data_IF_391813648465
#
_entry.id   IF_391813648465
#
_cell.length_a   1.000
_cell.length_b   1.000
_cell.length_c   1.000
_cell.angle_alpha   90.00
_cell.angle_beta   90.00
_cell.angle_gamma   90.00
#
_symmetry.space_group_name_H-M   'P 1'
#
loop_
_entity.id
_entity.type
_entity.pdbx_description
1 polymer ?
#
# COMPACT_ATOMS: atom_id res chain seq x y z
N UNK A 1 15.07 -37.93 29.70
CA UNK A 1 14.74 -37.40 29.07
C UNK A 1 14.58 -37.75 27.72
N UNK A 2 13.47 -37.97 27.69
CA UNK A 2 13.01 -38.15 26.39
C UNK A 2 12.92 -36.77 25.10
N UNK A 3 13.54 -37.92 23.95
CA UNK A 3 13.91 -37.03 22.56
C UNK A 3 12.25 -36.44 22.34
N UNK A 4 12.32 -35.73 21.92
CA UNK A 4 11.00 -34.70 21.52
C UNK A 4 11.80 -34.66 20.00
N UNK A 5 11.70 -35.71 18.84
CA UNK A 5 11.26 -35.56 17.54
C UNK A 5 10.15 -35.69 17.34
N UNK A 6 9.28 -34.68 17.31
CA UNK A 6 7.59 -34.67 16.48
C UNK A 6 7.82 -33.45 15.57
N UNK A 7 7.64 -33.83 14.23
CA UNK A 7 7.24 -32.65 13.54
C UNK A 7 5.89 -31.70 14.01
N UNK A 8 6.01 -30.70 14.69
CA UNK A 8 5.64 -29.84 15.33
C UNK A 8 4.57 -29.12 14.57
N UNK A 9 3.47 -29.68 14.15
CA UNK A 9 2.51 -28.46 13.39
C UNK A 9 1.57 -27.98 14.05
N UNK A 10 1.75 -26.70 14.19
CA UNK A 10 1.06 -25.05 14.42
C UNK A 10 0.29 -24.43 13.74
N UNK A 11 -0.83 -23.89 14.37
CA UNK A 11 -1.62 -22.61 13.66
C UNK A 11 -0.35 -21.56 13.09
N UNK A 12 -0.69 -20.64 12.32
CA UNK A 12 -0.22 -19.33 12.21
C UNK A 12 0.30 -18.71 13.53
N UNK A 13 1.61 -18.16 14.02
CA UNK A 13 1.50 -17.55 15.28
C UNK A 13 2.77 -16.51 15.02
N UNK A 14 2.91 -15.43 16.16
CA UNK A 14 3.56 -14.07 15.96
C UNK A 14 3.56 -13.44 14.52
N UNK A 15 2.25 -13.37 14.31
CA UNK A 15 1.97 -12.43 12.93
C UNK A 15 2.39 -10.81 13.46
N UNK A 16 3.33 -10.28 12.52
CA UNK A 16 3.81 -9.04 12.68
C UNK A 16 4.11 -8.50 11.00
N UNK A 17 3.54 -7.07 10.94
CA UNK A 17 3.60 -6.40 9.77
C UNK A 17 5.30 -5.80 9.80
N UNK A 18 5.70 -5.46 8.72
CA UNK A 18 6.71 -5.00 8.35
C UNK A 18 6.67 -3.50 7.50
N UNK A 19 6.89 -2.49 7.41
CA UNK A 19 7.68 -1.79 8.71
C UNK A 19 6.70 -1.58 9.64
N UNK A 20 6.95 -1.29 10.87
CA UNK A 20 5.88 -1.23 12.55
C UNK A 20 6.09 0.48 12.24
N UNK A 21 4.95 0.44 12.94
CA UNK A 21 4.64 2.00 13.75
C UNK A 21 3.64 2.91 12.83
N UNK A 22 3.46 4.37 13.05
CA UNK A 22 3.36 5.18 12.17
C UNK A 22 4.33 5.49 11.00
N UNK A 23 3.70 5.15 9.63
CA UNK A 23 4.54 5.11 8.82
C UNK A 23 4.10 6.17 7.62
N UNK A 24 5.34 7.33 7.52
CA UNK A 24 4.66 8.23 6.87
C UNK A 24 5.56 8.80 5.44
N UNK A 25 4.44 7.99 4.33
CA UNK A 25 5.40 8.29 3.06
C UNK A 25 4.76 9.28 1.93
N UNK A 26 5.43 9.00 0.79
CA UNK A 26 5.21 10.36 0.12
C UNK A 26 3.91 10.18 -1.07
N UNK A 27 4.07 8.73 -1.59
CA UNK A 27 3.49 8.08 -2.75
C UNK A 27 2.57 6.61 -2.04
N UNK A 28 3.85 5.80 -1.58
CA UNK A 28 2.83 4.61 -1.18
C UNK A 28 3.81 4.52 0.19
N UNK A 29 3.08 3.00 0.61
CA UNK A 29 3.89 2.37 1.18
C UNK A 29 3.95 0.71 1.13
N UNK A 30 4.99 0.34 0.77
CA UNK A 30 5.53 -1.43 0.62
C UNK A 30 5.27 -2.11 2.35
N UNK A 31 4.18 -2.84 2.44
CA UNK A 31 3.81 -3.75 3.87
C UNK A 31 4.68 -4.93 3.75
N UNK A 32 5.01 -5.96 4.54
CA UNK A 32 5.37 -7.17 4.61
C UNK A 32 4.34 -7.54 5.38
N UNK A 33 4.29 -8.79 5.76
CA UNK A 33 3.35 -9.67 6.84
C UNK A 33 4.45 -10.59 6.95
N UNK A 34 4.68 -10.93 7.99
CA UNK A 34 5.86 -12.43 8.75
C UNK A 34 4.80 -13.12 9.87
N UNK A 35 4.75 -14.34 9.79
CA UNK A 35 4.21 -15.38 11.01
C UNK A 35 5.09 -16.58 10.79
N UNK A 36 5.44 -16.92 11.76
CA UNK A 36 5.65 -18.64 12.12
C UNK A 36 4.65 -19.43 12.33
N UNK A 37 5.06 -20.66 11.05
CA UNK A 37 3.77 -21.49 11.10
C UNK A 37 4.38 -22.22 10.63
N UNK A 38 4.12 -23.65 10.90
CA UNK A 38 4.58 -24.95 10.47
C UNK A 38 3.10 -26.15 10.16
N UNK A 39 2.78 -26.42 8.64
CA UNK A 39 2.90 -25.51 8.00
C UNK A 39 3.16 -24.32 7.29
N UNK A 40 3.67 -24.03 6.29
CA UNK A 40 3.85 -22.78 5.72
C UNK A 40 2.59 -22.49 5.20
N UNK A 41 2.53 -20.89 5.36
CA UNK A 41 0.99 -20.34 5.34
C UNK A 41 1.16 -20.65 3.55
N UNK A 42 -0.28 -20.52 3.74
CA UNK A 42 -1.23 -21.41 2.32
C UNK A 42 -1.59 -19.39 1.87
N UNK A 43 -2.48 -18.65 2.72
CA UNK A 43 -2.75 -17.59 1.99
C UNK A 43 -2.63 -15.83 3.08
N UNK A 44 -2.06 -15.04 2.26
CA UNK A 44 -2.02 -13.92 3.15
C UNK A 44 -3.08 -12.81 2.64
N UNK A 45 -4.21 -12.36 3.20
CA UNK A 45 -4.82 -11.84 2.83
C UNK A 45 -4.72 -10.01 3.92
N UNK A 46 -5.08 -8.59 3.68
CA UNK A 46 -4.68 -7.71 3.59
C UNK A 46 -6.64 -6.93 3.62
N UNK A 47 -6.25 -6.28 5.09
CA UNK A 47 -7.74 -5.65 5.22
C UNK A 47 -7.39 -4.85 5.69
N UNK A 48 -8.11 -3.33 5.69
CA UNK A 48 -7.79 -1.90 5.94
C UNK A 48 -8.91 -2.01 7.15
N UNK A 49 -8.56 -1.05 8.31
CA UNK A 49 -9.76 -0.93 9.60
C UNK A 49 -11.10 -0.44 8.84
N UNK A 50 -12.17 -0.92 8.78
CA UNK A 50 -13.25 0.03 8.30
C UNK A 50 -14.08 -0.40 6.94
N UNK A 51 -13.15 -1.17 6.14
CA UNK A 51 -13.82 -1.84 5.15
C UNK A 51 -13.66 -3.02 5.36
N UNK A 52 -15.07 -3.88 4.33
CA UNK A 52 -15.71 -5.12 5.08
C UNK A 52 -14.83 -6.20 4.35
N UNK A 53 -13.94 -5.65 2.76
CA UNK A 53 -13.58 -6.40 1.94
C UNK A 53 -12.49 -6.31 2.05
N UNK A 54 -11.63 -7.66 2.14
CA UNK A 54 -9.95 -7.64 1.82
C UNK A 54 -9.76 -6.66 0.44
N UNK A 55 -8.40 -5.79 0.87
CA UNK A 55 -7.87 -5.06 -0.41
C UNK A 55 -6.76 -5.52 -0.62
N UNK A 56 -6.60 -6.40 -0.78
CA UNK A 56 -5.28 -7.29 -1.27
C UNK A 56 -4.63 -8.87 -0.99
N UNK A 57 -4.04 -9.61 -1.30
CA UNK A 57 -3.46 -10.61 -1.09
C UNK A 57 -2.12 -10.48 -1.57
N UNK A 58 -1.45 -11.81 -1.08
CA UNK A 58 -0.39 -12.21 -0.91
C UNK A 58 0.91 -11.26 0.17
N UNK A 59 2.12 -11.89 0.52
CA UNK A 59 3.21 -11.60 1.71
C UNK A 59 3.23 -10.53 2.07
N UNK A 60 3.34 -9.34 0.55
CA UNK A 60 3.16 -7.99 0.52
C UNK A 60 2.45 -7.56 0.38
N UNK A 61 1.85 -5.76 0.99
CA UNK A 61 0.99 -5.17 0.25
C UNK A 61 1.19 -3.85 -0.17
N UNK A 62 1.40 -3.22 -1.27
CA UNK A 62 1.33 -1.47 -1.65
C UNK A 62 -0.09 -0.96 -0.68
N UNK A 63 0.38 -0.02 0.41
CA UNK A 63 -0.69 1.26 0.44
C UNK A 63 -0.54 1.96 -0.28
N UNK A 64 -1.64 2.57 -0.76
CA UNK A 64 -1.33 3.60 -1.45
C UNK A 64 -2.68 4.70 -0.87
N UNK A 65 -3.29 4.07 0.22
CA UNK A 65 -4.10 5.27 1.18
C UNK A 65 -3.39 5.17 2.59
N UNK A 66 -4.20 6.27 3.40
CA UNK A 66 -3.72 6.59 4.57
C UNK A 66 -4.98 6.09 5.11
N UNK A 67 -4.55 5.05 6.58
CA UNK A 67 -5.38 4.47 7.09
C UNK A 67 -4.80 3.03 8.19
N UNK A 68 -5.43 2.34 9.06
CA UNK A 68 -4.81 1.29 9.51
C UNK A 68 -5.34 -0.02 8.90
N UNK A 69 -4.14 -0.94 8.75
CA UNK A 69 -3.80 -1.77 8.10
C UNK A 69 -3.59 -3.15 8.81
N UNK A 70 -4.22 -4.00 8.36
CA UNK A 70 -3.82 -5.28 9.11
C UNK A 70 -3.69 -6.77 8.06
N UNK A 71 -2.44 -7.57 8.40
CA UNK A 71 -2.84 -8.65 7.32
C UNK A 71 -3.28 -9.90 8.64
N UNK A 72 -4.34 -10.97 7.65
CA UNK A 72 -4.47 -12.50 7.81
C UNK A 72 -3.91 -13.59 7.29
N UNK A 73 -2.79 -14.22 7.93
CA UNK A 73 -2.41 -15.36 7.79
C UNK A 73 -3.26 -16.80 8.07
N UNK A 74 -3.47 -17.18 6.95
CA UNK A 74 -4.06 -18.67 7.07
C UNK A 74 -3.11 -19.85 6.32
N UNK A 75 -3.08 -20.69 6.97
CA UNK A 75 -2.85 -22.52 6.62
C UNK A 75 -3.83 -23.17 7.41
N UNK A 76 -3.38 -24.52 6.53
CA UNK A 76 -4.74 -25.85 6.93
C UNK A 76 -4.77 -25.97 8.69
N UNK A 77 -4.01 -25.88 9.63
CA UNK A 77 -4.28 -25.83 10.65
C UNK A 77 -4.86 -24.31 11.65
N UNK A 78 -5.23 -23.45 10.51
CA UNK A 78 -6.06 -22.16 11.21
C UNK A 78 -5.57 -20.88 10.20
N UNK A 79 -6.04 -19.69 11.28
CA UNK A 79 -5.43 -17.91 10.96
C UNK A 79 -5.15 -17.62 12.34
N UNK A 80 -4.31 -16.68 11.92
CA UNK A 80 -4.01 -15.63 12.75
C UNK A 80 -4.12 -13.88 12.00
N UNK A 81 -4.24 -13.07 12.79
CA UNK A 81 -4.20 -11.57 12.97
C UNK A 81 -3.39 -11.02 13.18
N UNK A 82 -2.52 -10.44 12.49
CA UNK A 82 -1.42 -9.21 12.87
C UNK A 82 -2.42 -7.97 13.63
N UNK A 83 -1.12 -7.28 14.77
CA UNK A 83 -1.56 -6.14 15.49
C UNK A 83 -1.54 -5.23 13.97
N UNK A 84 -2.95 -4.16 14.17
CA UNK A 84 -2.97 -3.47 12.66
C UNK A 84 -1.64 -1.70 13.23
N UNK A 85 -1.43 -1.52 11.61
CA UNK A 85 -0.24 -0.79 11.59
C UNK A 85 -1.28 0.35 11.11
N UNK A 86 -0.96 1.65 11.58
CA UNK A 86 -1.35 3.11 10.99
C UNK A 86 -0.27 3.79 9.90
N UNK A 87 -0.86 3.59 8.74
CA UNK A 87 -0.19 4.22 7.89
C UNK A 87 -0.84 5.79 7.06
N UNK A 88 0.32 6.76 6.87
CA UNK A 88 0.02 8.23 6.55
C UNK A 88 0.68 8.52 5.45
N UNK A 89 -0.28 9.13 4.44
CA UNK A 89 0.42 8.95 3.17
C UNK A 89 0.32 10.82 2.84
N UNK A 90 1.45 11.64 2.67
CA UNK A 90 1.63 12.89 2.73
C UNK A 90 1.51 12.87 1.53
N UNK A 91 0.25 12.96 0.66
CA UNK A 91 0.17 12.97 -0.55
C UNK A 91 0.74 14.99 -0.73
N UNK A 92 2.07 15.03 -1.65
CA UNK A 92 2.68 16.08 -2.50
C UNK A 92 1.37 16.73 -3.42
N UNK A 93 0.67 17.40 -3.24
CA UNK A 93 -0.32 17.85 -4.69
C UNK A 93 0.79 18.72 -5.81
N UNK A 94 0.75 17.55 -6.56
CA UNK A 94 1.78 18.29 -7.38
C UNK A 94 0.60 19.46 -8.50
N UNK A 95 0.21 20.81 -7.96
CA UNK A 95 -0.50 21.37 -9.02
C UNK A 95 0.21 22.15 -10.57
N UNK A 96 -0.27 20.66 -11.65
CA UNK A 96 0.59 21.21 -12.72
C UNK A 96 -0.01 22.38 -13.39
N UNK A 97 0.62 23.36 -13.27
CA UNK A 97 -0.23 24.46 -13.81
C UNK A 97 0.19 24.09 -15.56
N UNK A 98 -1.09 23.72 -16.19
CA UNK A 98 -1.42 23.63 -17.30
C UNK A 98 -1.32 25.51 -17.78
N UNK A 99 -0.12 26.02 -18.36
CA UNK A 99 -0.13 27.37 -19.00
C UNK A 99 -1.37 27.18 -19.94
N UNK A 100 -2.43 27.86 -19.46
CA UNK A 100 -3.50 27.83 -20.63
C UNK A 100 -2.92 29.23 -20.74
N UNK A 101 -2.88 28.74 -22.43
CA UNK A 101 -1.94 29.85 -23.31
C UNK A 101 -3.00 30.55 -23.70
N UNK A 102 -3.55 31.94 -22.60
CA UNK A 102 -4.37 32.61 -22.96
C UNK A 102 -3.56 34.42 -22.48
N UNK A 103 -2.72 34.54 -23.67
CA UNK A 103 -2.37 35.83 -24.65
C UNK A 103 -2.96 36.24 -25.20
N UNK A 104 -4.11 36.49 -25.38
CA UNK A 104 -5.07 37.70 -25.60
C UNK A 104 -4.16 38.55 -26.30
N UNK A 105 -3.80 39.01 -27.54
CA UNK A 105 -3.28 39.69 -28.14
C UNK A 105 -4.26 40.87 -28.62
N UNK A 106 -4.09 41.50 -27.51
CA UNK A 106 -5.30 43.07 -28.19
C UNK A 106 -4.46 43.51 -28.94
N UNK A 107 -6.10 43.91 -29.51
CA UNK A 107 -5.46 45.29 -31.08
C UNK A 107 -4.78 45.81 -30.64
N UNK A 108 -3.70 45.29 -31.68
CA UNK A 108 -2.47 46.41 -31.97
C UNK A 108 -1.91 46.15 -33.70
N UNK A 109 -2.67 47.27 -34.21
CA UNK A 109 -2.07 47.56 -35.72
C UNK A 109 -2.63 46.42 -36.72
N UNK A 110 -4.00 46.78 -37.17
CA UNK A 110 -4.49 47.25 -39.05
C UNK A 110 -3.28 47.52 -39.90
N UNK A 111 -2.85 47.17 -40.84
CA UNK A 111 -2.27 47.15 -42.15
C UNK A 111 -0.66 47.26 -42.14
N UNK A 112 -0.17 46.06 -42.77
CA UNK A 112 0.84 45.96 -43.71
C UNK A 112 1.64 44.51 -44.08
N UNK A 113 0.71 43.59 -44.81
CA UNK A 113 1.42 42.56 -45.29
C UNK A 113 3.20 42.82 -46.21
N UNK A 114 3.76 41.72 -45.97
CA UNK A 114 3.86 40.74 -47.25
C UNK A 114 4.05 39.54 -46.29
N UNK A 115 2.96 39.21 -47.80
CA UNK A 115 3.66 37.47 -47.32
C UNK A 115 4.93 36.75 -48.33
N UNK A 116 5.66 35.44 -48.42
CA UNK A 116 6.47 34.74 -48.41
C UNK A 116 7.63 34.89 -48.09
N UNK A 117 8.41 33.56 -47.51
CA UNK A 117 8.55 32.59 -48.00
C UNK A 117 7.73 31.70 -47.60
#
# INVERSE_FOLDING_TARGET
MTRLSWNSLDPPKNVSISPSGAIVERCSVTLTCSSDSNPPVENYTWFKENEASPVGSGQSYRALQSGLYYCEVQNKLGSERSAAVSITINGDSVIVYVAAGLGIFALGALLSAPFWL
#
